data_IF_408016820257
#
_entry.id   IF_408016820257
#
_cell.length_a   1.000
_cell.length_b   1.000
_cell.length_c   1.000
_cell.angle_alpha   90.00
_cell.angle_beta   90.00
_cell.angle_gamma   90.00
#
_symmetry.space_group_name_H-M   'P 1'
#
loop_
_entity.id
_entity.type
_entity.pdbx_description
1 polymer ?
#
# COMPACT_ATOMS: atom_id res chain seq x y z
N UNK A 1 -4.20 -29.17 -15.13
CA UNK A 1 -3.50 -27.80 -14.46
C UNK A 1 -4.15 -27.20 -14.32
N UNK A 2 -4.60 -26.58 -12.75
CA UNK A 2 -5.26 -25.31 -12.46
C UNK A 2 -4.46 -23.90 -13.30
N UNK A 3 -5.70 -23.39 -13.60
CA UNK A 3 -5.06 -21.80 -14.61
C UNK A 3 -4.49 -21.16 -13.98
N UNK A 4 -3.84 -20.72 -13.91
CA UNK A 4 -2.93 -19.51 -12.84
C UNK A 4 -3.69 -18.37 -13.19
N UNK A 5 -4.29 -18.05 -12.08
CA UNK A 5 -5.32 -16.85 -12.08
C UNK A 5 -3.78 -15.70 -11.94
N UNK A 6 -3.68 -15.33 -13.12
CA UNK A 6 -3.14 -14.32 -13.09
C UNK A 6 -3.41 -12.78 -12.77
N UNK A 7 -2.78 -12.18 -11.50
CA UNK A 7 -3.40 -10.85 -11.35
C UNK A 7 -2.31 -10.49 -11.92
N UNK A 8 -2.64 -8.87 -12.79
CA UNK A 8 -2.40 -7.54 -13.31
C UNK A 8 -0.95 -7.57 -12.80
N UNK A 9 0.20 -7.55 -13.66
CA UNK A 9 1.70 -8.14 -13.37
C UNK A 9 2.31 -6.37 -12.72
N UNK A 10 3.01 -6.46 -11.61
CA UNK A 10 3.24 -5.25 -11.12
C UNK A 10 2.27 -4.65 -9.91
N UNK A 11 0.89 -5.05 -9.97
CA UNK A 11 -0.06 -4.74 -9.03
C UNK A 11 -0.57 -5.10 -7.71
N UNK A 12 -0.66 -4.40 -7.12
CA UNK A 12 -1.10 -4.51 -5.54
C UNK A 12 -1.41 -5.93 -5.41
N UNK A 13 -2.43 -6.58 -6.19
CA UNK A 13 -3.11 -7.74 -5.94
C UNK A 13 -2.14 -8.70 -6.16
N UNK A 14 -1.44 -8.68 -7.47
CA UNK A 14 -0.26 -9.45 -7.76
C UNK A 14 0.72 -9.96 -6.43
N UNK A 15 1.66 -8.71 -5.72
CA UNK A 15 2.00 -8.58 -4.91
C UNK A 15 1.49 -9.33 -3.68
N UNK A 16 0.48 -8.68 -3.36
CA UNK A 16 -0.13 -9.28 -2.19
C UNK A 16 -0.63 -10.64 -2.10
N UNK A 17 -0.47 -11.47 -3.02
CA UNK A 17 -0.90 -13.16 -3.77
C UNK A 17 0.49 -13.44 -3.00
N UNK A 18 1.65 -13.01 -3.72
CA UNK A 18 2.63 -13.47 -3.63
C UNK A 18 2.98 -13.42 -2.13
N UNK A 19 2.69 -12.44 -1.41
CA UNK A 19 3.01 -12.51 -0.13
C UNK A 19 2.48 -13.54 0.85
N UNK A 20 0.73 -13.45 0.36
CA UNK A 20 0.24 -14.57 0.79
C UNK A 20 0.79 -16.05 0.85
N UNK A 21 1.45 -16.36 -0.26
CA UNK A 21 2.03 -18.23 -0.67
C UNK A 21 3.23 -17.99 0.21
N UNK A 22 4.10 -16.68 0.18
CA UNK A 22 5.50 -16.74 0.80
C UNK A 22 5.33 -16.64 2.47
N UNK A 23 4.31 -16.55 3.04
CA UNK A 23 3.58 -16.65 4.24
C UNK A 23 3.27 -18.08 4.65
N UNK A 24 3.09 -19.05 3.76
CA UNK A 24 2.17 -20.63 3.46
C UNK A 24 0.86 -20.23 3.67
N UNK A 25 0.50 -19.74 3.52
CA UNK A 25 -1.26 -19.20 3.80
C UNK A 25 -1.88 -19.71 2.81
N UNK A 26 -3.21 -20.02 2.17
CA UNK A 26 -3.65 -20.15 1.45
C UNK A 26 -4.77 -18.90 1.29
N UNK A 27 -5.24 -18.84 0.64
CA UNK A 27 -6.21 -17.10 0.70
C UNK A 27 -7.30 -17.11 1.22
N UNK A 28 -7.88 -18.79 1.37
CA UNK A 28 -8.98 -18.65 2.50
C UNK A 28 -8.32 -18.88 4.07
N UNK A 29 -7.25 -19.07 4.44
CA UNK A 29 -6.57 -18.84 5.54
C UNK A 29 -6.60 -17.36 6.17
N UNK A 30 -5.57 -16.81 4.90
CA UNK A 30 -5.48 -15.49 5.30
C UNK A 30 -6.86 -14.61 5.79
N UNK A 31 -7.60 -14.95 4.93
CA UNK A 31 -9.20 -13.93 5.14
C UNK A 31 -9.55 -14.54 6.48
N UNK A 32 -9.37 -15.37 6.55
CA UNK A 32 -10.18 -15.90 8.06
C UNK A 32 -9.33 -15.06 8.92
N UNK A 33 -8.04 -14.91 8.98
CA UNK A 33 -6.98 -14.52 9.75
C UNK A 33 -7.02 -12.99 9.89
N UNK A 34 -7.24 -12.69 8.78
CA UNK A 34 -7.48 -11.27 8.60
C UNK A 34 -9.16 -10.57 9.01
N UNK A 35 -9.95 -11.52 9.46
CA UNK A 35 -11.17 -11.00 8.97
C UNK A 35 -12.06 -9.96 8.29
N UNK A 36 -11.80 -11.04 6.64
CA UNK A 36 -12.24 -10.39 6.04
C UNK A 36 -13.19 -11.28 4.78
N UNK A 37 -13.94 -10.66 4.30
CA UNK A 37 -14.84 -11.40 3.12
C UNK A 37 -13.96 -11.93 2.12
N UNK A 38 -14.40 -12.74 1.65
CA UNK A 38 -13.88 -13.79 0.15
C UNK A 38 -14.34 -12.57 -1.06
N UNK A 39 -14.98 -12.40 -1.32
CA UNK A 39 -15.07 -11.09 -2.28
C UNK A 39 -14.46 -10.08 -2.26
N UNK A 40 -14.40 -9.34 -0.86
CA UNK A 40 -13.26 -7.97 -0.59
C UNK A 40 -12.45 -8.87 -1.15
N UNK A 41 -11.22 -9.58 -0.92
CA UNK A 41 -10.31 -9.97 -0.72
C UNK A 41 -9.64 -10.61 -2.62
N UNK A 42 -10.89 -10.71 -2.98
CA UNK A 42 -10.96 -11.38 -4.30
C UNK A 42 -10.89 -9.91 -5.61
N UNK A 43 -11.71 -9.14 -5.01
CA UNK A 43 -11.88 -7.68 -5.39
C UNK A 43 -10.56 -6.78 -5.30
N UNK A 44 -9.82 -6.72 -3.75
CA UNK A 44 -8.76 -6.28 -3.76
C UNK A 44 -7.34 -6.90 -4.91
N UNK A 45 -7.54 -8.34 -4.68
CA UNK A 45 -6.35 -8.73 -5.46
C UNK A 45 -6.61 -8.97 -7.91
N UNK A 46 -7.96 -8.46 -7.58
CA UNK A 46 -8.08 -8.27 -9.18
C UNK A 46 -8.49 -7.12 -9.24
N UNK A 47 -7.85 -6.17 -8.15
CA UNK A 47 -7.76 -4.12 -8.44
C UNK A 47 -8.82 -3.67 -8.43
N UNK A 48 -10.27 -4.35 -8.27
CA UNK A 48 -11.90 -3.76 -8.94
C UNK A 48 -12.09 -2.63 -6.98
N UNK A 49 -11.56 -2.81 -6.40
CA UNK A 49 -11.23 -1.50 -5.51
C UNK A 49 -9.81 -1.30 -5.26
N UNK A 50 -10.09 -0.11 -4.08
CA UNK A 50 -8.59 0.43 -3.50
C UNK A 50 -8.49 -0.34 -2.98
N UNK A 51 -6.73 -0.16 -2.55
CA UNK A 51 -6.23 -1.26 -1.44
C UNK A 51 -6.76 -0.85 -0.55
N UNK A 52 -6.58 -1.85 0.98
CA UNK A 52 -7.57 -1.16 2.00
C UNK A 52 -6.78 -0.18 3.07
N UNK A 53 -7.48 0.23 3.97
CA UNK A 53 -6.75 1.41 4.95
C UNK A 53 -5.80 0.90 5.53
N UNK A 54 -5.23 2.35 5.85
CA UNK A 54 -4.02 1.79 6.79
C UNK A 54 -4.24 0.92 7.64
N UNK A 55 -4.91 0.90 8.73
CA UNK A 55 -4.93 -0.02 9.65
C UNK A 55 -5.27 -1.81 9.46
N UNK A 56 -5.69 -2.08 8.11
CA UNK A 56 -5.81 -3.44 7.35
C UNK A 56 -4.96 -3.49 6.81
N UNK A 57 -3.94 -2.29 6.09
CA UNK A 57 -2.50 -2.45 5.56
C UNK A 57 -1.57 -3.42 6.89
N UNK A 58 -1.47 -2.49 7.62
CA UNK A 58 -0.74 -2.81 8.94
C UNK A 58 -0.81 -4.22 9.39
N UNK A 59 -1.94 -4.80 9.16
CA UNK A 59 -2.53 -5.81 10.15
C UNK A 59 -2.47 -6.93 9.17
N UNK A 60 -2.29 -6.89 7.61
CA UNK A 60 -2.17 -7.42 6.77
C UNK A 60 -0.36 -7.90 6.99
N UNK A 61 0.67 -6.61 6.96
CA UNK A 61 2.10 -7.08 7.05
C UNK A 61 2.10 -7.69 8.54
N UNK A 62 1.57 -7.54 9.98
CA UNK A 62 2.12 -8.10 10.79
C UNK A 62 1.36 -9.29 10.80
N UNK A 63 0.83 -10.00 9.99
CA UNK A 63 0.30 -11.28 9.76
C UNK A 63 0.97 -11.87 8.58
N UNK A 64 1.29 -11.29 7.69
CA UNK A 64 2.42 -12.17 6.39
C UNK A 64 3.64 -12.05 6.54
N UNK A 65 4.49 -11.15 7.87
CA UNK A 65 5.73 -10.87 8.19
C UNK A 65 6.91 -10.75 6.50
N UNK A 66 6.26 -9.85 5.69
CA UNK A 66 7.16 -10.02 4.62
C UNK A 66 8.92 -9.86 4.96
N UNK A 67 9.26 -9.98 3.67
CA UNK A 67 11.11 -9.30 3.75
C UNK A 67 10.82 -7.42 3.47
N UNK A 68 12.09 -6.86 4.05
CA UNK A 68 11.75 -5.69 4.18
C UNK A 68 11.20 -4.98 2.63
N UNK A 69 12.03 -5.19 1.82
CA UNK A 69 11.68 -5.00 0.21
C UNK A 69 10.35 -5.00 -0.17
N UNK A 70 9.67 -6.53 -0.04
CA UNK A 70 8.26 -6.33 -0.29
C UNK A 70 7.32 -5.47 0.50
N UNK A 71 7.47 -5.29 1.68
CA UNK A 71 7.13 -4.58 2.92
C UNK A 71 6.78 -2.85 2.60
N UNK A 72 8.10 -2.60 1.86
CA UNK A 72 7.77 -1.51 1.22
C UNK A 72 7.10 -0.98 -0.05
N UNK A 73 7.47 -1.95 -0.94
CA UNK A 73 6.92 -1.96 -2.30
C UNK A 73 5.19 -2.61 -2.06
N UNK A 74 4.80 -3.19 -0.94
CA UNK A 74 3.25 -3.37 -0.64
C UNK A 74 3.37 -1.75 0.12
N UNK A 75 3.35 -0.76 0.76
CA UNK A 75 3.47 -0.13 1.49
C UNK A 75 2.80 1.40 -0.20
N UNK A 76 3.99 1.76 -0.76
CA UNK A 76 3.80 2.36 -1.98
C UNK A 76 2.88 1.83 -3.39
N UNK A 77 2.67 0.75 -3.02
CA UNK A 77 1.74 -0.24 -4.60
C UNK A 77 0.18 0.48 -3.69
N UNK A 78 -0.18 0.48 -2.52
CA UNK A 78 -1.01 0.70 -2.14
C UNK A 78 -1.37 2.27 -1.97
N UNK A 79 -0.71 2.86 -1.68
CA UNK A 79 -0.25 4.56 -1.58
C UNK A 79 -0.86 5.31 -2.95
N UNK A 80 0.23 4.24 -3.88
CA UNK A 80 -0.27 5.12 -5.30
C UNK A 80 -1.24 4.27 -6.24
N UNK A 81 -2.21 3.82 -5.87
CA UNK A 81 -3.76 3.68 -6.32
C UNK A 81 -4.69 4.22 -5.08
N UNK A 82 -4.61 4.42 -3.79
CA UNK A 82 -5.29 5.53 -2.86
C UNK A 82 -4.95 7.15 -3.35
N UNK A 83 -4.12 6.93 -3.95
CA UNK A 83 -3.08 8.49 -4.25
C UNK A 83 -2.65 9.31 -2.80
N UNK A 84 -2.43 8.69 -2.07
CA UNK A 84 -2.35 8.85 -1.00
C UNK A 84 -0.55 8.70 -0.66
N UNK A 85 -0.13 8.97 0.61
CA UNK A 85 1.07 9.14 1.54
C UNK A 85 0.97 7.49 1.58
N UNK A 86 2.43 6.53 1.72
CA UNK A 86 2.30 4.84 2.31
C UNK A 86 2.14 5.14 3.26
N UNK A 87 1.02 3.81 3.86
CA UNK A 87 0.49 4.46 5.37
C UNK A 87 1.54 4.55 6.17
N UNK A 88 2.63 3.38 6.45
CA UNK A 88 4.10 3.68 6.92
C UNK A 88 4.65 4.82 7.34
N UNK A 89 4.98 5.32 6.26
CA UNK A 89 5.27 6.53 5.91
C UNK A 89 4.26 7.61 7.19
N UNK A 90 3.08 7.62 6.59
CA UNK A 90 1.93 8.47 7.51
C UNK A 90 1.99 8.06 8.84
N UNK A 91 2.26 6.75 9.32
CA UNK A 91 1.94 6.58 10.08
C UNK A 91 3.37 6.89 11.34
N UNK A 92 4.52 7.08 10.45
CA UNK A 92 6.51 8.09 11.15
C UNK A 92 6.01 9.01 11.00
N UNK A 93 5.42 9.90 10.25
CA UNK A 93 4.84 11.54 10.34
C UNK A 93 4.19 12.23 11.16
N UNK A 94 3.18 10.77 12.04
CA UNK A 94 2.63 11.40 13.35
C UNK A 94 2.93 11.87 14.32
N UNK A 95 4.70 11.15 14.88
CA UNK A 95 5.46 12.33 15.50
C UNK A 95 5.82 13.38 14.87
N UNK A 96 5.67 14.77 16.01
CA UNK A 96 5.69 15.66 15.71
C UNK A 96 7.39 16.23 15.05
N UNK A 97 8.67 15.81 15.89
CA UNK A 97 9.88 15.77 15.54
C UNK A 97 10.50 14.96 14.03
N UNK A 98 9.84 13.92 14.14
CA UNK A 98 9.89 13.54 12.36
C UNK A 98 9.54 14.71 11.32
N UNK A 99 8.38 15.56 11.57
CA UNK A 99 7.71 16.57 10.68
C UNK A 99 8.65 17.41 10.58
N UNK A 100 9.43 17.92 12.01
CA UNK A 100 10.35 19.16 12.16
C UNK A 100 11.68 19.09 10.91
N UNK A 101 12.46 17.47 11.09
CA UNK A 101 13.91 16.97 10.74
C UNK A 101 13.57 17.18 8.89
N UNK A 102 11.97 16.38 8.63
CA UNK A 102 11.94 16.75 7.62
C UNK A 102 11.74 17.94 6.72
N UNK A 103 10.46 18.71 7.35
CA UNK A 103 10.60 20.41 7.07
C UNK A 103 11.89 20.90 6.69
N UNK A 104 13.01 21.03 8.07
CA UNK A 104 15.01 21.72 7.62
C UNK A 104 15.27 21.02 6.46
N UNK A 105 14.60 20.22 4.95
CA UNK A 105 14.70 19.68 3.75
C UNK A 105 14.21 20.00 2.87
N UNK A 106 12.96 20.43 3.35
CA UNK A 106 12.19 21.21 2.19
C UNK A 106 12.12 22.61 1.72
N UNK A 107 12.83 23.17 0.86
CA UNK A 107 12.58 24.01 -0.40
C UNK A 107 11.53 24.39 -0.86
N UNK A 108 10.31 25.39 0.64
CA UNK A 108 9.33 25.86 0.65
C UNK A 108 9.10 26.85 -1.05
N UNK A 109 10.37 27.36 -1.66
CA UNK A 109 10.15 28.07 -2.50
C UNK A 109 9.79 27.07 -4.04
N UNK A 110 9.93 26.32 -3.99
CA UNK A 110 9.58 24.90 -5.49
C UNK A 110 8.26 24.40 -4.63
N UNK A 111 7.39 24.64 -3.37
CA UNK A 111 6.08 23.86 -3.00
C UNK A 111 5.34 25.42 -3.80
N UNK A 112 5.45 26.40 -3.37
CA UNK A 112 4.28 27.85 -3.80
C UNK A 112 4.94 28.34 -5.46
N UNK A 113 4.94 27.38 -6.39
CA UNK A 113 4.65 27.75 -7.96
C UNK A 113 3.34 28.61 -7.66
N UNK A 114 3.13 29.90 -7.43
CA UNK A 114 1.89 30.33 -7.72
C UNK A 114 1.26 30.40 -8.80
N UNK A 115 -0.13 30.46 -8.86
CA UNK A 115 -0.68 31.00 -9.86
C UNK A 115 -0.67 32.07 -10.20
N UNK A 116 0.26 32.52 -11.63
CA UNK A 116 -0.47 33.93 -11.96
C UNK A 116 0.90 33.87 -12.92
N UNK A 117 0.73 34.11 -14.34
CA UNK A 117 1.04 34.51 -15.55
C UNK A 117 0.52 33.86 -16.32
N UNK A 118 -0.91 33.56 -17.04
CA UNK A 118 -1.55 34.65 -17.82
C UNK A 118 -0.48 35.23 -19.38
N UNK A 119 -0.99 34.96 -20.15
CA UNK A 119 -0.94 35.51 -21.82
C UNK A 119 0.67 35.58 -22.17
N UNK A 120 0.87 34.04 -23.10
CA UNK A 120 0.44 35.15 -24.62
C UNK A 120 -0.24 34.01 -25.75
#
# INVERSE_FOLDING_TARGET
MPRKKTYEQGSFGELLSLMIEHAGLTKTAFQEQIGITKTYLFDVLNGRVSPPAPDMQFKMIKLLKPRQKDKINFFELAAKKRSEVPADIAMYLRNGKHREEIRKKIDYTHLFIDGGNESD
#
